data_IF_852718887588
#
_entry.id   IF_852718887588
#
_cell.length_a   1.000
_cell.length_b   1.000
_cell.length_c   1.000
_cell.angle_alpha   90.00
_cell.angle_beta   90.00
_cell.angle_gamma   90.00
#
_symmetry.space_group_name_H-M   'P 1'
#
loop_
_entity.id
_entity.type
_entity.pdbx_description
1 polymer ?
#
# COMPACT_ATOMS: atom_id res chain seq x y z
N UNK A 1 11.05 -23.35 0.96
CA UNK A 1 9.89 -22.73 0.73
C UNK A 1 10.36 -21.28 0.97
N UNK A 2 10.07 -20.53 0.22
CA UNK A 2 10.76 -18.89 -0.01
C UNK A 2 8.97 -18.85 0.38
N UNK A 3 8.44 -18.15 1.69
CA UNK A 3 7.46 -17.37 1.54
C UNK A 3 7.65 -16.22 1.54
N UNK A 4 7.47 -15.86 0.16
CA UNK A 4 7.64 -14.42 -0.36
C UNK A 4 5.84 -13.57 -0.20
N UNK A 5 6.99 -13.23 1.54
CA UNK A 5 5.86 -11.95 2.07
C UNK A 5 5.91 -11.18 1.46
N UNK A 6 4.77 -10.86 0.68
CA UNK A 6 4.66 -9.31 0.17
C UNK A 6 4.37 -8.51 1.03
N UNK A 7 5.59 -7.68 0.36
CA UNK A 7 6.14 -6.34 1.53
C UNK A 7 4.64 -5.67 1.46
N UNK A 8 4.59 -4.85 2.59
CA UNK A 8 3.56 -3.78 3.03
C UNK A 8 2.98 -2.69 1.84
N UNK A 9 4.35 -1.97 1.60
CA UNK A 9 4.15 -1.18 0.05
C UNK A 9 3.82 -1.59 -0.82
N UNK A 10 3.90 -3.26 -1.36
CA UNK A 10 2.93 -3.88 -2.49
C UNK A 10 1.96 -4.13 -2.01
N UNK A 11 1.47 -4.20 -0.82
CA UNK A 11 -0.32 -4.27 -0.23
C UNK A 11 -0.88 -3.31 -0.39
N UNK A 12 -0.26 -2.15 0.28
CA UNK A 12 -0.80 -0.87 -0.40
C UNK A 12 -1.17 -0.46 -1.80
N UNK A 13 0.36 -1.09 -2.83
CA UNK A 13 -0.31 -0.56 -4.40
C UNK A 13 -1.36 -1.41 -4.75
N UNK A 14 -1.41 -2.91 -4.55
CA UNK A 14 -2.22 -3.65 -4.79
C UNK A 14 -3.85 -3.10 -4.24
N UNK A 15 -3.76 -2.60 -3.08
CA UNK A 15 -5.18 -2.24 -2.50
C UNK A 15 -5.29 -1.02 -3.54
N UNK A 16 -4.52 -0.10 -3.82
CA UNK A 16 -4.67 1.26 -4.16
C UNK A 16 -5.13 1.02 -5.83
N UNK A 17 -4.89 -0.28 -6.43
CA UNK A 17 -4.97 -0.30 -7.95
C UNK A 17 -6.32 -1.20 -8.14
N UNK A 18 -7.25 -1.74 -6.69
CA UNK A 18 -8.13 -1.94 -6.52
C UNK A 18 -9.46 -0.82 -6.50
N UNK A 19 -8.95 0.09 -6.55
CA UNK A 19 -9.73 1.65 -6.07
C UNK A 19 -9.68 1.83 -4.58
N UNK A 20 -9.20 1.45 -4.10
CA UNK A 20 -9.39 1.68 -2.35
C UNK A 20 -8.78 2.88 -2.23
N UNK A 21 -9.68 3.29 -1.82
CA UNK A 21 -9.12 5.03 -0.75
C UNK A 21 -8.24 4.82 0.23
N UNK A 22 -7.39 5.16 0.01
CA UNK A 22 -5.88 5.58 0.89
C UNK A 22 -6.25 5.36 2.40
N UNK A 23 -7.48 5.65 3.48
CA UNK A 23 -8.12 5.62 4.65
C UNK A 23 -8.58 4.16 4.87
N UNK A 24 -9.22 3.57 3.93
CA UNK A 24 -9.49 2.24 3.92
C UNK A 24 -8.22 1.17 3.48
N UNK A 25 -7.31 1.54 2.44
CA UNK A 25 -5.92 0.62 2.81
C UNK A 25 -5.21 1.04 4.31
N UNK A 26 -5.32 1.71 4.98
CA UNK A 26 -4.37 2.36 5.89
C UNK A 26 -5.09 1.78 7.28
N UNK A 27 -6.77 1.74 7.54
CA UNK A 27 -7.20 0.45 8.38
C UNK A 27 -6.71 -0.60 8.24
N UNK A 28 -6.92 -1.31 6.80
CA UNK A 28 -6.93 -2.27 6.48
C UNK A 28 -5.88 -3.48 6.55
N UNK A 29 -4.56 -2.48 6.39
CA UNK A 29 -3.22 -2.78 7.06
C UNK A 29 -2.60 -2.37 8.24
N UNK A 30 -3.50 -1.51 9.41
CA UNK A 30 -3.20 -1.21 10.45
C UNK A 30 -1.98 -0.17 10.21
N UNK A 31 -1.88 0.90 9.07
CA UNK A 31 -1.10 1.74 9.19
C UNK A 31 -0.94 3.05 8.96
N UNK A 32 -0.26 4.24 8.63
CA UNK A 32 -0.36 5.55 8.58
C UNK A 32 -1.42 5.70 7.58
N UNK A 33 -2.31 6.59 6.97
CA UNK A 33 -2.46 7.53 5.72
C UNK A 33 -1.63 8.17 4.58
N UNK A 34 -0.50 8.66 5.88
CA UNK A 34 0.61 9.05 5.20
C UNK A 34 1.57 8.43 4.64
N UNK A 35 2.03 6.80 5.25
CA UNK A 35 2.84 6.03 5.04
C UNK A 35 2.29 5.57 3.37
N UNK A 36 0.68 5.51 3.50
CA UNK A 36 0.33 4.63 2.51
C UNK A 36 0.23 5.83 0.89
N UNK A 37 0.06 7.36 1.31
CA UNK A 37 0.28 8.63 0.08
C UNK A 37 1.55 8.48 -0.24
N UNK A 38 2.86 7.95 0.78
CA UNK A 38 4.00 8.03 0.39
C UNK A 38 4.05 6.95 -0.41
N UNK A 39 4.04 5.81 0.06
CA UNK A 39 4.05 4.37 -0.84
C UNK A 39 3.68 4.87 -2.40
N UNK A 40 2.58 5.31 -2.24
CA UNK A 40 1.63 5.44 -3.77
C UNK A 40 2.43 6.78 -4.62
N UNK A 41 2.64 7.38 -4.01
CA UNK A 41 3.53 8.78 -4.64
C UNK A 41 4.90 8.66 -5.22
N UNK A 42 5.95 7.73 -4.53
CA UNK A 42 6.84 7.28 -4.90
C UNK A 42 6.59 6.41 -5.86
N UNK A 43 5.35 5.49 -5.85
CA UNK A 43 5.36 4.74 -7.27
C UNK A 43 5.02 5.61 -8.66
N UNK A 44 4.34 6.55 -8.15
CA UNK A 44 3.67 7.90 -9.52
C UNK A 44 5.10 8.28 -10.16
N UNK A 45 6.39 8.73 -9.34
CA UNK A 45 7.59 8.91 -9.85
C UNK A 45 8.26 8.15 -10.54
N UNK A 46 8.21 7.09 -10.91
CA UNK A 46 8.51 6.71 -12.30
C UNK A 46 8.36 6.21 -12.91
#
# INVERSE_FOLDING_TARGET
>A
MLHGKMTKKEQILRLHQKGMKQVEIAKELKTYTNYVWKVINEQKGK
#
